data_IF_914260626667
#
_entry.id   IF_914260626667
#
_cell.length_a   1.000
_cell.length_b   1.000
_cell.length_c   1.000
_cell.angle_alpha   90.00
_cell.angle_beta   90.00
_cell.angle_gamma   90.00
#
_symmetry.space_group_name_H-M   'P 1'
#
loop_
_entity.id
_entity.type
_entity.pdbx_description
1 polymer ?
#
# COMPACT_ATOMS: atom_id res chain seq x y z
N UNK A 1 -12.86 1.13 -55.35
CA UNK A 1 -13.56 2.42 -54.44
C UNK A 1 -14.13 1.59 -53.20
N UNK A 2 -14.88 0.64 -53.10
CA UNK A 2 -15.31 0.31 -51.91
C UNK A 2 -14.66 0.01 -50.79
N UNK A 3 -13.39 -1.21 -51.54
CA UNK A 3 -12.91 -1.55 -50.44
C UNK A 3 -11.80 -0.55 -49.17
N UNK A 4 -11.69 0.62 -50.26
CA UNK A 4 -10.42 2.12 -49.56
C UNK A 4 -11.50 2.67 -48.30
N UNK A 5 -12.60 2.76 -48.82
CA UNK A 5 -13.44 3.27 -47.48
C UNK A 5 -13.76 2.19 -46.19
N UNK A 6 -13.29 0.66 -46.84
CA UNK A 6 -13.90 -0.01 -45.69
C UNK A 6 -12.85 -0.16 -44.42
N UNK A 7 -11.54 -0.11 -45.61
CA UNK A 7 -9.92 -0.19 -45.01
C UNK A 7 -9.68 1.14 -43.55
N UNK A 8 -10.54 2.41 -44.40
CA UNK A 8 -9.90 3.87 -43.74
C UNK A 8 -11.28 3.32 -42.46
N UNK A 9 -12.32 3.04 -42.54
CA UNK A 9 -13.00 2.96 -40.91
C UNK A 9 -12.92 2.11 -40.33
N UNK A 10 -12.12 0.94 -40.95
CA UNK A 10 -11.87 -0.44 -39.81
C UNK A 10 -10.31 0.64 -38.93
N UNK A 11 -9.39 1.64 -39.82
CA UNK A 11 -8.31 1.85 -39.05
C UNK A 11 -8.62 3.05 -38.29
N UNK A 12 -9.89 3.78 -38.81
CA UNK A 12 -10.39 5.02 -37.46
C UNK A 12 -10.99 3.91 -36.47
N UNK A 13 -11.81 3.26 -36.76
CA UNK A 13 -12.12 1.73 -35.39
C UNK A 13 -10.87 1.91 -34.58
N UNK A 14 -10.08 1.29 -35.02
CA UNK A 14 -8.87 0.20 -34.40
C UNK A 14 -8.30 1.50 -33.38
N UNK A 15 -8.30 2.66 -34.19
CA UNK A 15 -7.54 3.96 -33.36
C UNK A 15 -8.24 4.74 -32.63
N UNK A 16 -9.38 4.58 -32.60
CA UNK A 16 -10.13 4.58 -31.17
C UNK A 16 -10.08 3.34 -30.65
N UNK A 17 -10.19 2.45 -30.14
CA UNK A 17 -9.55 1.25 -29.40
C UNK A 17 -8.04 1.37 -28.89
N UNK A 18 -7.32 1.92 -29.40
CA UNK A 18 -5.47 2.28 -29.13
C UNK A 18 -5.72 3.38 -27.83
N UNK A 19 -6.47 4.17 -27.57
CA UNK A 19 -6.45 5.27 -27.47
C UNK A 19 -6.55 5.87 -25.86
N UNK A 20 -6.26 4.50 -25.20
CA UNK A 20 -6.83 4.64 -23.36
C UNK A 20 -5.69 3.49 -22.55
N UNK A 21 -4.78 2.94 -22.88
CA UNK A 21 -3.48 2.67 -22.28
C UNK A 21 -2.37 3.83 -21.61
N UNK A 22 -3.23 4.42 -20.52
CA UNK A 22 -2.60 5.46 -19.99
C UNK A 22 -2.14 4.94 -19.09
N UNK A 23 -0.84 4.30 -18.97
CA UNK A 23 0.28 3.16 -18.02
C UNK A 23 1.18 4.49 -17.75
N UNK A 24 0.89 6.00 -18.13
CA UNK A 24 1.65 6.89 -17.95
C UNK A 24 1.89 7.45 -16.16
N UNK A 25 3.19 7.10 -15.68
CA UNK A 25 3.44 7.65 -14.29
C UNK A 25 3.34 8.47 -13.87
N UNK A 26 2.04 8.52 -12.57
CA UNK A 26 1.83 9.86 -12.56
C UNK A 26 2.80 11.23 -11.69
N UNK A 27 2.89 12.43 -12.66
CA UNK A 27 3.81 12.78 -11.88
C UNK A 27 3.30 14.07 -11.14
N UNK A 28 3.91 14.23 -9.74
CA UNK A 28 3.21 15.21 -9.18
C UNK A 28 3.78 16.32 -9.08
N UNK A 29 3.09 17.20 -9.30
CA UNK A 29 3.51 18.71 -8.80
C UNK A 29 4.42 19.04 -7.18
N UNK A 30 4.76 20.02 -7.18
CA UNK A 30 5.19 20.44 -5.89
C UNK A 30 4.30 20.94 -5.28
N UNK A 31 3.84 20.73 -3.61
CA UNK A 31 2.68 21.02 -2.84
C UNK A 31 1.54 20.07 -3.65
N UNK A 32 1.44 19.27 -3.89
CA UNK A 32 -0.16 18.71 -4.84
C UNK A 32 -0.13 17.64 -3.33
N UNK A 33 -0.96 17.42 -3.19
CA UNK A 33 -1.20 16.21 -1.82
C UNK A 33 -2.04 14.69 -2.36
N UNK A 34 -0.95 13.53 -2.19
CA UNK A 34 -0.56 12.51 -2.53
C UNK A 34 -1.35 11.72 -1.53
N UNK A 35 -2.64 11.18 -1.72
CA UNK A 35 -3.52 10.82 -0.78
C UNK A 35 -2.77 9.02 -0.67
N UNK A 36 -2.78 8.59 1.01
CA UNK A 36 -2.54 7.41 1.42
C UNK A 36 -3.38 6.73 1.85
N UNK A 37 -3.91 5.72 1.43
CA UNK A 37 -5.18 4.97 2.10
C UNK A 37 -4.03 3.71 2.52
N UNK A 38 -4.95 3.26 3.70
CA UNK A 38 -4.50 2.03 4.23
C UNK A 38 -5.46 0.99 3.90
N UNK A 39 -4.91 -0.28 3.76
CA UNK A 39 -5.08 -1.80 3.24
C UNK A 39 -5.33 -2.69 4.65
N UNK A 40 -4.86 -3.43 4.45
CA UNK A 40 -4.59 -4.95 5.81
C UNK A 40 -2.82 -4.99 6.32
N UNK A 41 -2.99 -5.86 6.90
CA UNK A 41 -1.74 -6.51 7.89
C UNK A 41 -1.97 -8.13 7.25
N UNK A 42 -1.47 -8.35 6.63
CA UNK A 42 -0.85 -9.95 6.24
C UNK A 42 0.05 -10.60 6.26
N UNK A 43 0.18 -11.73 7.00
CA UNK A 43 1.54 -12.53 7.02
C UNK A 43 1.39 -13.79 5.71
N UNK A 44 3.22 -13.68 5.29
CA UNK A 44 3.39 -14.76 4.45
C UNK A 44 3.28 -16.39 4.50
N UNK A 45 2.53 -16.81 6.26
CA UNK A 45 2.58 -18.00 6.75
C UNK A 45 1.12 -18.51 6.46
N UNK A 46 0.31 -18.06 5.56
CA UNK A 46 -1.10 -18.32 5.18
C UNK A 46 -2.39 -17.89 6.46
N UNK A 47 -1.83 -16.68 7.29
CA UNK A 47 -3.06 -16.06 8.11
C UNK A 47 -3.63 -15.47 7.01
N UNK A 48 -5.20 -15.71 7.57
CA UNK A 48 -6.42 -14.77 7.07
C UNK A 48 -5.80 -13.01 7.23
N UNK A 49 -6.27 -11.81 6.24
CA UNK A 49 -5.50 -10.61 6.50
C UNK A 49 -6.54 -9.84 7.06
N UNK A 50 -6.07 -8.81 8.21
CA UNK A 50 -7.08 -7.99 8.95
C UNK A 50 -6.67 -6.53 8.39
N UNK A 51 -7.70 -6.26 8.39
CA UNK A 51 -7.93 -4.48 8.26
C UNK A 51 -7.13 -3.72 9.09
N UNK A 52 -6.06 -2.85 8.55
CA UNK A 52 -5.21 -2.28 9.23
C UNK A 52 -6.16 -1.03 10.18
N UNK A 53 -6.92 -0.57 9.54
CA UNK A 53 -7.70 0.75 10.66
C UNK A 53 -8.63 -0.09 11.40
N UNK A 54 -8.78 -1.11 11.81
CA UNK A 54 -9.72 -1.99 12.72
C UNK A 54 -8.59 -2.54 13.68
N UNK A 55 -7.34 -2.17 13.72
CA UNK A 55 -6.55 -2.58 14.39
C UNK A 55 -6.81 -1.88 15.74
N UNK A 56 -6.87 -2.65 16.99
CA UNK A 56 -7.11 -1.71 18.37
C UNK A 56 -5.97 -0.81 19.09
N UNK A 57 -4.43 -0.69 18.50
CA UNK A 57 -3.94 -0.12 18.33
C UNK A 57 -3.43 0.91 17.99
N UNK A 58 -4.28 1.06 16.32
CA UNK A 58 -3.61 1.38 15.04
C UNK A 58 -4.95 3.08 15.39
N UNK A 59 -4.37 4.05 14.83
CA UNK A 59 -5.43 5.32 14.87
C UNK A 59 -6.38 5.17 13.64
N UNK A 60 -7.76 5.05 13.76
CA UNK A 60 -8.49 4.88 12.95
C UNK A 60 -9.02 6.37 12.27
N UNK A 61 -8.92 6.14 10.81
CA UNK A 61 -8.82 7.58 9.95
C UNK A 61 -10.05 8.69 10.60
N UNK A 62 -10.10 9.43 10.61
CA UNK A 62 -11.29 10.75 11.23
C UNK A 62 -12.36 10.69 10.55
N UNK A 63 -12.41 10.60 9.29
CA UNK A 63 -12.98 10.02 7.79
C UNK A 63 -12.99 8.51 7.59
N UNK A 64 -14.06 7.59 7.99
CA UNK A 64 -14.03 6.31 7.19
C UNK A 64 -14.71 6.49 6.09
N UNK A 65 -13.95 6.82 4.74
CA UNK A 65 -14.22 6.86 3.71
C UNK A 65 -13.11 4.88 3.22
N UNK A 66 -14.16 4.49 3.23
CA UNK A 66 -13.86 3.13 2.31
C UNK A 66 -13.47 3.54 0.69
N UNK A 67 -12.79 2.82 -0.04
CA UNK A 67 -12.60 2.87 -1.27
C UNK A 67 -13.96 1.44 -2.41
N UNK A 68 -14.13 1.42 -3.31
CA UNK A 68 -14.92 0.39 -4.07
C UNK A 68 -13.95 -0.46 -4.26
N UNK A 69 -14.20 -1.23 -3.66
CA UNK A 69 -13.15 -2.62 -4.76
C UNK A 69 -13.73 -3.31 -5.89
N UNK A 70 -13.19 -3.89 -6.38
CA UNK A 70 -12.93 -5.11 -7.60
C UNK A 70 -13.42 -6.17 -6.69
N UNK A 71 -14.06 -7.67 -7.47
CA UNK A 71 -13.79 -8.41 -6.68
C UNK A 71 -12.56 -9.52 -6.55
N UNK A 72 -11.55 -8.97 -7.14
CA UNK A 72 -10.51 -9.56 -7.12
C UNK A 72 -9.68 -9.51 -5.84
N UNK A 73 -9.83 -7.86 -5.50
CA UNK A 73 -9.26 -7.19 -4.28
C UNK A 73 -9.88 -7.69 -3.20
N UNK A 74 -11.08 -7.85 -3.36
CA UNK A 74 -11.78 -8.30 -2.00
C UNK A 74 -11.65 -10.00 -1.72
N UNK A 75 -11.33 -10.88 -2.98
CA UNK A 75 -10.68 -12.28 -2.46
C UNK A 75 -9.52 -11.87 -2.08
N UNK A 76 -8.80 -11.52 -2.04
CA UNK A 76 -7.60 -11.14 -1.42
C UNK A 76 -7.58 -10.41 -0.38
N UNK A 77 -8.45 -10.46 0.27
CA UNK A 77 -8.59 -9.27 1.80
C UNK A 77 -8.72 -8.07 1.97
N UNK A 78 -8.42 -7.29 0.73
CA UNK A 78 -8.48 -5.83 0.83
C UNK A 78 -9.09 -5.17 1.73
N UNK A 79 -9.44 -4.09 2.28
CA UNK A 79 -9.58 -3.52 3.21
C UNK A 79 -9.60 -1.97 2.77
N UNK A 80 -9.92 -1.28 1.54
CA UNK A 80 -8.72 -0.03 1.16
C UNK A 80 -9.71 0.96 2.14
N UNK A 81 -8.77 2.01 2.92
CA UNK A 81 -9.73 3.10 3.46
C UNK A 81 -8.73 4.64 3.23
N UNK A 82 -9.64 5.48 3.26
CA UNK A 82 -8.86 6.69 3.00
C UNK A 82 -7.83 7.01 4.62
N UNK A 83 -6.75 7.52 4.48
CA UNK A 83 -5.93 8.10 5.50
C UNK A 83 -6.13 9.32 6.27
N UNK A 84 -5.43 9.63 7.64
CA UNK A 84 -5.23 10.73 7.64
C UNK A 84 -3.95 11.41 7.37
N UNK A 85 -2.94 10.90 6.66
CA UNK A 85 -1.57 10.65 6.36
C UNK A 85 -1.64 11.87 5.08
N UNK A 86 -1.19 13.17 5.32
CA UNK A 86 -0.78 13.60 4.01
C UNK A 86 0.71 13.64 3.74
N UNK A 87 0.95 13.24 2.50
CA UNK A 87 1.86 13.61 1.82
C UNK A 87 1.66 14.39 0.52
N UNK A 88 3.07 15.33 0.62
CA UNK A 88 2.73 16.16 -0.46
C UNK A 88 3.93 16.12 -1.34
N UNK A 89 3.79 16.32 -2.47
CA UNK A 89 4.81 15.93 -4.01
C UNK A 89 6.01 17.14 -3.17
N UNK A 90 6.97 16.23 -3.58
CA UNK A 90 8.17 17.41 -3.56
C UNK A 90 8.61 18.20 -2.41
N UNK A 91 8.15 17.41 -0.90
CA UNK A 91 8.01 18.28 0.40
C UNK A 91 8.09 17.35 1.64
N UNK A 92 9.35 16.98 1.55
CA UNK A 92 9.60 16.17 3.06
C UNK A 92 9.26 17.07 4.15
N UNK A 93 7.94 15.99 4.97
CA UNK A 93 7.61 16.92 6.41
C UNK A 93 7.98 15.42 7.17
N UNK A 94 8.81 15.38 8.10
CA UNK A 94 9.18 14.35 9.09
C UNK A 94 7.72 14.40 10.10
N UNK A 95 7.81 13.11 10.39
CA UNK A 95 6.92 12.44 11.72
C UNK A 95 5.77 13.98 12.13
N UNK A 96 4.43 13.72 11.22
CA UNK A 96 3.11 14.25 12.10
C UNK A 96 2.80 13.46 12.43
N UNK A 97 2.09 14.01 14.15
CA UNK A 97 1.55 13.75 14.59
C UNK A 97 0.04 13.57 14.41
N UNK A 98 -0.57 12.06 14.21
CA UNK A 98 -1.65 11.60 13.64
C UNK A 98 -3.03 12.03 14.97
N UNK A 99 -2.66 10.65 16.34
CA UNK A 99 -3.52 10.87 16.93
C UNK A 99 -2.74 10.47 18.16
N UNK A 100 -3.43 10.56 19.49
CA UNK A 100 -3.12 9.79 20.38
C UNK A 100 -3.84 8.81 20.89
N UNK A 101 -3.69 7.60 21.22
CA UNK A 101 -4.32 6.70 21.59
C UNK A 101 -4.24 6.35 22.71
N UNK A 102 -4.76 5.31 23.65
CA UNK A 102 -3.96 4.68 24.98
C UNK A 102 -4.11 3.02 24.34
N UNK A 103 -2.77 2.63 24.94
CA UNK A 103 -2.71 0.93 24.46
C UNK A 103 -2.81 0.07 25.74
N UNK A 104 -3.44 -0.81 26.10
CA UNK A 104 -3.71 -1.39 26.89
C UNK A 104 -3.04 -2.61 26.56
N UNK A 105 -2.57 -3.39 28.04
CA UNK A 105 -1.78 -4.82 27.79
C UNK A 105 -2.37 -6.34 26.95
N UNK A 106 -4.30 -5.68 26.43
CA UNK A 106 -4.48 -6.78 25.75
C UNK A 106 -3.61 -6.53 24.47
N UNK A 107 -4.01 -5.03 24.03
CA UNK A 107 -2.92 -4.67 22.59
C UNK A 107 -1.96 -5.18 22.21
N UNK A 108 -1.17 -4.86 23.92
CA UNK A 108 0.45 -5.15 23.81
C UNK A 108 0.50 -6.38 23.40
N UNK A 109 -0.07 -7.45 23.94
CA UNK A 109 -0.32 -9.21 23.45
C UNK A 109 -0.58 -9.42 22.26
N UNK A 110 -1.56 -8.65 21.53
CA UNK A 110 -1.65 -8.77 20.08
C UNK A 110 -0.71 -8.36 19.00
N UNK A 111 -0.13 -7.04 19.19
CA UNK A 111 1.01 -6.31 18.99
C UNK A 111 1.98 -7.22 18.64
N UNK A 112 2.61 -8.08 20.12
CA UNK A 112 3.95 -8.55 19.74
C UNK A 112 3.78 -10.20 19.24
N UNK A 113 2.66 -10.57 19.22
CA UNK A 113 1.80 -12.38 18.50
C UNK A 113 2.01 -12.06 17.24
N UNK A 114 1.70 -10.66 16.92
CA UNK A 114 1.32 -10.19 15.36
C UNK A 114 3.05 -9.84 14.43
N UNK A 115 3.91 -9.54 15.56
CA UNK A 115 5.29 -8.72 15.54
C UNK A 115 6.03 -10.26 15.13
N UNK A 116 5.47 -11.30 16.09
CA UNK A 116 6.23 -12.70 16.01
C UNK A 116 5.66 -13.67 14.93
N UNK A 117 5.11 -13.20 14.52
CA UNK A 117 3.75 -13.95 13.29
C UNK A 117 4.35 -13.26 11.51
N UNK A 118 5.24 -12.60 11.85
CA UNK A 118 5.93 -12.00 10.84
C UNK A 118 4.94 -11.23 9.91
N UNK A 119 3.61 -10.50 10.76
CA UNK A 119 2.84 -9.13 9.78
C UNK A 119 3.36 -8.38 9.28
N UNK A 120 3.13 -8.33 7.88
CA UNK A 120 3.50 -6.93 6.99
C UNK A 120 2.21 -6.01 7.01
N UNK A 121 2.10 -4.59 7.09
CA UNK A 121 1.41 -3.67 6.75
C UNK A 121 1.61 -3.19 5.31
N UNK A 122 0.24 -3.49 4.45
CA UNK A 122 0.16 -3.12 3.18
C UNK A 122 -0.44 -1.54 3.29
N UNK A 123 0.03 -0.41 2.79
CA UNK A 123 -0.23 0.90 2.63
C UNK A 123 -0.36 1.33 1.19
N UNK A 124 -1.47 1.69 0.63
CA UNK A 124 -1.27 2.82 -0.75
C UNK A 124 -1.27 3.66 -0.77
N UNK A 125 -0.07 4.05 -1.99
CA UNK A 125 0.57 5.39 -2.47
C UNK A 125 0.64 5.38 -4.12
N UNK A 126 -0.53 6.56 -4.50
CA UNK A 126 -0.35 6.52 -5.95
C UNK A 126 -0.69 5.03 -6.63
N UNK A 127 -2.28 4.46 -6.30
CA UNK A 127 -1.86 3.16 -6.63
C UNK A 127 -0.91 1.81 -6.36
N UNK A 128 -0.15 2.16 -5.68
CA UNK A 128 1.02 1.12 -5.52
C UNK A 128 1.39 1.19 -4.11
N UNK A 129 1.48 -0.51 -3.90
CA UNK A 129 1.86 -0.88 -2.27
C UNK A 129 3.14 -0.55 -1.65
N UNK A 130 2.91 0.19 -0.45
CA UNK A 130 4.38 0.50 0.42
C UNK A 130 5.12 -0.80 -0.17
N UNK A 131 6.34 -0.50 -0.15
CA UNK A 131 7.97 -1.53 -0.36
C UNK A 131 9.03 -1.53 0.73
N UNK A 132 9.34 -2.43 1.25
CA UNK A 132 10.31 -2.90 1.57
C UNK A 132 11.56 -3.10 0.74
N UNK A 133 12.90 -2.35 1.02
CA UNK A 133 13.50 -2.60 0.14
C UNK A 133 14.88 -3.56 0.85
N UNK A 134 14.91 -5.27 0.24
CA UNK A 134 16.27 -5.69 0.76
C UNK A 134 17.58 -5.52 -0.32
N UNK A 135 18.51 -5.31 0.53
CA UNK A 135 19.99 -5.82 -0.28
C UNK A 135 20.51 -7.21 -0.06
N UNK A 136 21.09 -6.88 -0.49
CA UNK A 136 21.76 -8.44 -0.51
C UNK A 136 23.32 -8.28 -1.09
N UNK A 137 23.93 -8.35 0.30
CA UNK A 137 25.38 -7.82 0.11
C UNK A 137 26.28 -9.18 0.30
N UNK A 138 25.92 -10.14 -0.99
CA UNK A 138 26.69 -11.36 -0.88
C UNK A 138 26.89 -11.29 -2.22
N UNK A 139 27.36 -10.33 -3.41
CA UNK A 139 28.23 -10.65 -4.43
C UNK A 139 28.67 -9.55 -4.80
N UNK A 140 30.01 -9.28 -5.84
CA UNK A 140 30.49 -7.94 -5.99
C UNK A 140 29.65 -6.60 -6.53
N UNK A 141 28.01 -7.12 -6.92
CA UNK A 141 27.36 -6.10 -7.13
C UNK A 141 26.10 -6.39 -6.04
N UNK A 142 25.60 -5.25 -5.18
CA UNK A 142 24.46 -5.22 -4.43
C UNK A 142 23.51 -5.48 -4.83
N UNK A 143 22.51 -6.12 -5.26
CA UNK A 143 21.36 -6.52 -5.89
C UNK A 143 19.96 -5.96 -5.18
N UNK A 144 19.16 -5.07 -5.20
CA UNK A 144 18.05 -4.65 -4.59
C UNK A 144 16.88 -5.28 -5.03
N UNK A 145 16.25 -5.72 -3.75
CA UNK A 145 14.86 -6.23 -4.00
C UNK A 145 13.62 -5.86 -3.72
N UNK A 146 12.59 -5.68 -4.01
CA UNK A 146 11.17 -4.45 -3.58
C UNK A 146 10.42 -6.02 -2.92
N UNK A 147 9.70 -5.93 -1.84
CA UNK A 147 9.03 -6.67 -1.55
C UNK A 147 7.49 -5.95 -0.84
N UNK A 148 6.16 -6.24 -0.89
CA UNK A 148 4.81 -5.19 -0.78
C UNK A 148 4.99 -5.27 0.31
N UNK A 149 4.46 -4.40 1.01
CA UNK A 149 4.45 -4.25 2.56
C UNK A 149 5.45 -3.84 3.30
N UNK A 150 5.39 -3.65 4.57
CA UNK A 150 6.54 -3.23 5.97
C UNK A 150 6.18 -3.77 6.91
N UNK A 151 7.08 -4.17 7.80
CA UNK A 151 7.03 -5.17 9.13
C UNK A 151 6.29 -4.50 9.74
N UNK A 152 5.54 -4.80 10.54
CA UNK A 152 4.41 -4.03 11.49
C UNK A 152 5.30 -3.71 12.38
N UNK A 153 6.29 -4.55 12.95
CA UNK A 153 7.07 -4.34 13.86
C UNK A 153 8.00 -5.03 13.65
N UNK A 154 9.43 -5.05 14.84
CA UNK A 154 10.49 -5.86 14.91
C UNK A 154 10.55 -6.10 16.56
N UNK A 155 11.02 -7.39 16.67
CA UNK A 155 11.12 -7.93 17.80
C UNK A 155 12.74 -8.50 17.96
N UNK A 156 13.28 -7.80 18.98
CA UNK A 156 15.18 -7.80 19.16
C UNK A 156 15.09 -9.02 20.27
N UNK A 157 15.45 -9.98 20.24
CA UNK A 157 15.82 -11.20 20.77
C UNK A 157 16.58 -10.71 22.15
N UNK A 158 17.69 -9.85 21.66
CA UNK A 158 18.61 -9.53 22.67
C UNK A 158 18.32 -8.11 24.08
N UNK A 159 16.86 -7.33 23.67
CA UNK A 159 16.38 -6.75 24.23
C UNK A 159 15.62 -7.35 25.40
N UNK A 160 15.24 -8.98 25.48
CA UNK A 160 14.06 -9.13 26.59
C UNK A 160 14.99 -10.09 27.39
N UNK A 161 16.24 -9.81 27.47
CA UNK A 161 16.97 -10.47 28.75
C UNK A 161 17.57 -9.60 30.11
N UNK A 162 16.88 -8.68 30.08
CA UNK A 162 16.66 -7.15 31.09
C UNK A 162 15.33 -6.89 31.61
#
# INVERSE_FOLDING_TARGET
>A
MPYIISVLGLFYLVQKTLGAFSGAARIYETNETIPVYFNKVFSNNGNMPFAYDELPFVCSPAELSRQLLNIDQILHGDRVVKSDIEVQGLIQKPCKLLCSKPVHQVDITTIRQMIQENYLVEWIIDDLPGATVKVDIGSAVSKKSYKPGFPLGSYNEKASQH
#
